data_IF_044567116928
#
_entry.id   IF_044567116928
#
_cell.length_a   1.000
_cell.length_b   1.000
_cell.length_c   1.000
_cell.angle_alpha   90.00
_cell.angle_beta   90.00
_cell.angle_gamma   90.00
#
_symmetry.space_group_name_H-M   'P 1'
#
loop_
_entity.id
_entity.type
_entity.pdbx_description
1 polymer ?
#
# COMPACT_ATOMS: atom_id res chain seq x y z
N UNK A 1 36.07 -14.64 -13.97
CA UNK A 1 34.80 -14.02 -13.69
C UNK A 1 35.36 -12.74 -14.30
N UNK A 2 34.39 -12.17 -15.54
CA UNK A 2 34.98 -11.15 -16.21
C UNK A 2 34.66 -9.83 -15.53
N UNK A 3 34.93 -9.11 -14.95
CA UNK A 3 34.59 -7.53 -14.60
C UNK A 3 34.79 -6.77 -15.51
N UNK A 4 33.79 -6.81 -16.57
CA UNK A 4 33.60 -5.90 -17.65
C UNK A 4 32.83 -4.90 -17.09
N UNK A 5 34.00 -3.80 -16.39
CA UNK A 5 33.50 -2.17 -16.34
C UNK A 5 32.91 -1.66 -17.25
N UNK A 6 31.72 -1.31 -17.27
CA UNK A 6 31.04 -0.69 -18.40
C UNK A 6 31.80 0.75 -18.34
N UNK A 7 32.95 1.16 -18.76
CA UNK A 7 33.59 2.22 -18.69
C UNK A 7 32.32 3.26 -19.68
N UNK A 8 31.53 4.68 -18.79
CA UNK A 8 30.75 5.29 -19.88
C UNK A 8 32.45 6.35 -20.09
N UNK A 9 32.52 6.25 -21.70
CA UNK A 9 33.28 7.70 -22.61
C UNK A 9 32.43 8.86 -22.63
N UNK A 10 32.64 9.68 -22.16
CA UNK A 10 31.88 10.65 -21.95
C UNK A 10 31.86 11.45 -23.51
N UNK A 11 31.10 11.73 -24.30
CA UNK A 11 31.04 12.25 -26.07
C UNK A 11 31.88 13.27 -25.79
N UNK A 12 33.10 13.81 -26.21
CA UNK A 12 33.85 15.00 -26.35
C UNK A 12 32.70 16.08 -26.79
N UNK A 13 32.57 17.34 -26.05
CA UNK A 13 31.71 18.11 -26.11
C UNK A 13 32.12 19.25 -27.24
N UNK A 14 30.99 19.79 -28.00
CA UNK A 14 30.97 20.08 -29.30
C UNK A 14 31.61 21.71 -28.51
N UNK A 15 32.43 22.71 -29.67
CA UNK A 15 32.87 23.98 -29.12
C UNK A 15 31.42 24.87 -28.66
N UNK A 16 30.20 25.02 -29.11
CA UNK A 16 29.59 25.63 -28.44
C UNK A 16 28.60 25.22 -27.29
N UNK A 17 29.23 23.84 -27.09
CA UNK A 17 28.74 22.91 -25.45
C UNK A 17 29.74 23.60 -24.75
N UNK A 18 30.74 24.35 -24.83
CA UNK A 18 32.27 24.83 -23.89
C UNK A 18 31.22 26.27 -23.20
N UNK A 19 30.26 26.87 -24.28
CA UNK A 19 29.80 28.19 -23.90
C UNK A 19 28.57 27.82 -22.86
N UNK A 20 29.29 27.80 -21.84
CA UNK A 20 28.22 27.37 -19.97
C UNK A 20 27.67 28.70 -20.12
N UNK A 21 27.63 29.73 -20.58
CA UNK A 21 26.80 31.05 -20.12
C UNK A 21 25.08 30.34 -20.78
N UNK A 22 25.35 29.81 -22.25
CA UNK A 22 23.95 30.02 -22.56
C UNK A 22 23.60 28.57 -22.29
N UNK A 23 23.89 27.75 -22.18
CA UNK A 23 23.16 26.19 -21.12
C UNK A 23 22.32 26.63 -20.08
N UNK A 24 23.29 27.82 -19.05
CA UNK A 24 22.64 28.53 -17.67
C UNK A 24 21.77 29.28 -18.66
N UNK A 25 21.69 30.05 -19.14
CA UNK A 25 20.52 30.69 -19.74
C UNK A 25 19.42 30.05 -20.00
N UNK A 26 19.33 28.95 -21.24
CA UNK A 26 18.00 27.69 -21.34
C UNK A 26 17.61 27.44 -19.94
N UNK A 27 18.23 27.25 -18.83
CA UNK A 27 17.85 26.70 -17.85
C UNK A 27 17.22 27.63 -16.86
N UNK A 28 17.68 28.46 -16.87
CA UNK A 28 16.87 29.86 -16.59
C UNK A 28 15.53 30.00 -16.80
N UNK A 29 15.29 30.14 -18.52
CA UNK A 29 14.61 30.13 -18.89
C UNK A 29 13.38 29.56 -18.66
N UNK A 30 14.01 27.93 -18.69
CA UNK A 30 12.70 26.59 -18.18
C UNK A 30 11.91 27.28 -16.63
N UNK A 31 13.22 27.22 -16.07
CA UNK A 31 12.44 27.51 -14.42
C UNK A 31 11.93 29.07 -14.43
N UNK A 32 11.62 30.41 -15.46
CA UNK A 32 11.09 31.52 -15.43
C UNK A 32 9.67 31.05 -15.61
N UNK A 33 9.88 30.65 -17.22
CA UNK A 33 8.01 29.61 -17.96
C UNK A 33 7.74 28.89 -16.97
N UNK A 34 7.98 28.00 -15.81
CA UNK A 34 7.37 27.68 -14.68
C UNK A 34 7.09 28.94 -13.83
N UNK A 35 8.05 29.76 -13.20
CA UNK A 35 7.53 30.70 -12.26
C UNK A 35 6.68 31.39 -12.92
N UNK A 36 6.54 32.19 -13.99
CA UNK A 36 5.27 32.82 -14.42
C UNK A 36 4.26 31.95 -14.60
N UNK A 37 4.43 30.70 -15.15
CA UNK A 37 3.39 29.90 -14.96
C UNK A 37 2.05 30.35 -14.12
N UNK A 38 3.45 29.61 -12.87
CA UNK A 38 2.55 29.40 -11.26
C UNK A 38 1.69 31.16 -11.32
N UNK A 39 2.61 31.98 -11.69
CA UNK A 39 1.91 33.20 -10.72
C UNK A 39 0.45 33.64 -11.76
N UNK A 40 0.35 33.25 -12.87
CA UNK A 40 -0.31 33.77 -13.73
C UNK A 40 -1.65 32.59 -13.99
N UNK A 41 -1.14 31.38 -13.68
CA UNK A 41 -1.98 29.97 -13.70
C UNK A 41 -1.68 29.05 -12.80
N UNK A 42 -2.87 28.62 -11.66
CA UNK A 42 -2.68 27.74 -10.79
C UNK A 42 -2.17 26.36 -11.22
N UNK A 43 -2.53 26.10 -13.35
CA UNK A 43 -2.29 25.16 -13.81
C UNK A 43 -1.24 24.37 -13.73
N UNK A 44 -0.14 24.79 -13.10
CA UNK A 44 1.04 23.94 -12.83
C UNK A 44 1.74 23.78 -11.69
N UNK A 45 0.51 24.08 -10.17
CA UNK A 45 0.88 23.38 -9.09
C UNK A 45 -0.13 22.21 -8.73
N UNK A 46 0.33 21.09 -8.53
CA UNK A 46 0.79 19.98 -8.39
C UNK A 46 0.21 19.75 -7.24
N UNK A 47 0.58 20.14 -6.05
CA UNK A 47 0.50 20.49 -4.79
C UNK A 47 -1.27 20.37 -3.98
N UNK A 48 -1.88 19.59 -4.05
CA UNK A 48 -3.41 19.48 -2.59
C UNK A 48 -3.31 19.83 -1.99
N UNK A 49 -4.05 20.66 -1.41
CA UNK A 49 -4.27 21.60 -0.19
C UNK A 49 -4.79 20.75 0.97
N UNK A 50 -3.80 19.55 1.71
CA UNK A 50 -4.50 19.05 3.00
C UNK A 50 -4.68 19.55 4.13
N UNK A 51 -5.69 19.60 4.89
CA UNK A 51 -6.51 18.25 4.68
C UNK A 51 -7.86 18.46 4.36
N UNK A 52 -7.81 20.15 3.58
CA UNK A 52 -9.49 20.30 2.94
C UNK A 52 -9.49 19.62 2.06
N UNK A 53 -8.54 19.63 0.91
CA UNK A 53 -8.94 18.11 -0.44
C UNK A 53 -8.03 17.23 0.00
N UNK A 54 -8.49 15.54 -0.28
CA UNK A 54 -7.68 14.75 -0.21
C UNK A 54 -7.46 14.37 -1.26
N UNK A 55 -6.14 13.57 -1.68
CA UNK A 55 -6.03 13.01 -3.25
C UNK A 55 -6.69 11.94 -2.76
N UNK A 56 -7.06 11.91 -4.01
CA UNK A 56 -7.54 10.29 -4.50
C UNK A 56 -6.28 9.41 -4.94
N UNK A 57 -6.04 8.34 -4.29
CA UNK A 57 -4.82 7.03 -4.10
C UNK A 57 -5.41 5.80 -5.36
N UNK A 58 -4.15 5.53 -6.22
CA UNK A 58 -4.73 4.92 -6.85
C UNK A 58 -5.15 3.04 -6.42
N UNK A 59 -5.99 2.42 -7.13
CA UNK A 59 -6.33 1.43 -6.41
C UNK A 59 -5.00 -0.13 -6.25
N UNK A 60 -4.11 0.39 -6.36
CA UNK A 60 -2.65 -0.12 -6.29
C UNK A 60 -2.22 0.19 -4.66
N UNK A 61 -2.70 1.46 -4.23
CA UNK A 61 -2.10 1.56 -2.95
C UNK A 61 -2.32 0.32 -1.72
N UNK A 62 -1.11 0.72 -0.82
CA UNK A 62 -0.26 -0.24 0.12
C UNK A 62 -0.65 0.34 1.61
N UNK A 63 -1.99 0.52 1.67
CA UNK A 63 -1.96 0.96 3.35
C UNK A 63 -2.46 0.58 3.98
N UNK A 64 -3.24 0.70 5.27
CA UNK A 64 -3.60 0.21 6.49
C UNK A 64 -4.15 -1.40 6.43
N UNK A 65 -3.54 -2.96 7.10
CA UNK A 65 -4.22 -3.93 6.70
C UNK A 65 -5.63 -4.06 7.81
N UNK A 66 -5.75 -5.13 6.92
CA UNK A 66 -7.56 -5.01 7.84
C UNK A 66 -8.01 -6.57 7.42
N UNK A 67 -8.58 -7.34 8.26
CA UNK A 67 -8.92 -8.66 8.42
C UNK A 67 -10.82 -8.34 8.47
N UNK A 68 -10.90 -9.07 7.05
CA UNK A 68 -12.38 -9.13 6.60
C UNK A 68 -12.85 -10.05 7.90
N UNK A 69 -14.14 -10.10 8.19
CA UNK A 69 -14.87 -11.09 8.61
C UNK A 69 -16.05 -11.86 7.84
N UNK A 70 -16.64 -12.64 7.87
CA UNK A 70 -17.58 -13.68 7.48
C UNK A 70 -18.93 -13.01 7.82
N UNK A 71 -19.86 -13.65 6.63
CA UNK A 71 -21.57 -12.91 7.31
C UNK A 71 -21.79 -13.35 8.87
N UNK A 72 -21.53 -14.24 9.46
CA UNK A 72 -21.56 -14.32 10.65
C UNK A 72 -20.60 -13.59 11.71
N UNK A 73 -20.25 -12.59 11.34
CA UNK A 73 -19.18 -11.43 12.19
C UNK A 73 -17.51 -12.58 12.35
N UNK A 74 -17.59 -13.32 12.00
CA UNK A 74 -16.38 -14.31 12.59
C UNK A 74 -15.13 -14.23 11.54
N UNK A 75 -13.89 -13.77 11.99
CA UNK A 75 -12.58 -14.04 11.11
C UNK A 75 -13.03 -14.53 10.09
N UNK A 76 -12.62 -14.12 8.97
CA UNK A 76 -12.56 -14.83 7.57
C UNK A 76 -10.62 -15.86 7.44
N UNK A 77 -10.32 -15.23 8.48
CA UNK A 77 -8.92 -15.84 9.02
C UNK A 77 -8.79 -17.44 9.48
N UNK A 78 -8.10 -18.58 9.20
CA UNK A 78 -7.70 -19.64 9.67
C UNK A 78 -6.79 -19.57 10.24
N UNK A 79 -6.08 -18.87 10.91
CA UNK A 79 -4.88 -19.08 11.72
C UNK A 79 -4.00 -19.98 10.66
N UNK A 80 -3.94 -19.85 9.50
CA UNK A 80 -2.47 -20.61 8.90
C UNK A 80 -1.58 -20.49 8.71
N UNK A 81 -1.27 -19.19 9.43
CA UNK A 81 0.60 -18.75 9.48
C UNK A 81 1.17 -18.43 7.95
N UNK A 82 0.37 -18.58 7.14
CA UNK A 82 1.24 -18.64 6.07
C UNK A 82 1.60 -17.03 5.68
N UNK A 83 0.97 -15.81 6.09
CA UNK A 83 0.56 -14.30 5.69
C UNK A 83 2.11 -14.30 7.29
N UNK A 84 2.11 -14.65 8.22
CA UNK A 84 3.59 -14.73 8.94
C UNK A 84 5.17 -14.95 8.56
N UNK A 85 4.83 -16.20 7.29
CA UNK A 85 5.76 -16.94 7.17
C UNK A 85 6.04 -16.13 5.78
N UNK A 86 5.31 -15.53 5.06
CA UNK A 86 5.75 -15.16 4.05
C UNK A 86 5.56 -13.34 4.15
N UNK A 87 5.97 -12.95 5.42
CA UNK A 87 6.68 -11.73 5.91
C UNK A 87 8.26 -11.48 5.92
N UNK A 88 8.46 -10.86 4.97
CA UNK A 88 9.61 -10.08 5.54
C UNK A 88 10.71 -9.25 6.28
N UNK A 89 9.47 -8.64 6.78
CA UNK A 89 9.67 -7.81 7.77
C UNK A 89 9.44 -8.84 9.44
N UNK A 90 9.06 -10.08 9.36
CA UNK A 90 8.90 -10.64 10.70
C UNK A 90 7.67 -9.61 11.80
N UNK A 91 7.02 -9.31 11.11
CA UNK A 91 6.36 -8.28 11.95
C UNK A 91 4.68 -8.92 12.40
N UNK A 92 4.51 -9.60 11.70
CA UNK A 92 3.00 -10.53 11.94
C UNK A 92 3.25 -11.71 12.67
N UNK A 93 2.51 -11.65 13.51
CA UNK A 93 2.19 -12.74 14.99
C UNK A 93 0.93 -13.27 14.89
N UNK A 94 0.89 -14.80 15.32
CA UNK A 94 -0.27 -14.83 14.58
C UNK A 94 -0.37 -16.30 15.97
N UNK A 95 -1.33 -16.34 16.59
CA UNK A 95 -1.65 -17.40 17.75
C UNK A 95 -2.95 -18.19 17.40
N UNK A 96 -3.01 -19.59 17.21
CA UNK A 96 -4.31 -20.25 16.72
C UNK A 96 -5.17 -20.81 17.87
N UNK A 97 -6.24 -20.56 17.90
CA UNK A 97 -7.72 -21.42 18.42
C UNK A 97 -8.22 -21.92 17.86
N UNK A 98 -8.88 -23.28 18.34
CA UNK A 98 -9.58 -24.00 17.92
C UNK A 98 -11.09 -23.55 18.28
N UNK A 99 -12.44 -23.29 17.73
CA UNK A 99 -13.57 -22.83 18.45
C UNK A 99 -14.41 -24.35 17.61
N UNK A 100 -14.92 -25.41 18.93
CA UNK A 100 -15.28 -26.57 19.07
C UNK A 100 -17.09 -25.97 18.25
N UNK A 101 -17.55 -25.33 18.23
CA UNK A 101 -18.88 -24.84 18.17
C UNK A 101 -19.11 -24.04 16.28
N UNK A 102 -17.91 -24.13 15.93
CA UNK A 102 -17.90 -23.82 14.61
C UNK A 102 -17.71 -24.83 13.70
N UNK A 103 -18.29 -24.65 12.42
CA UNK A 103 -18.23 -25.77 11.51
C UNK A 103 -16.55 -26.38 11.13
N UNK A 104 -16.41 -27.40 10.97
CA UNK A 104 -15.18 -28.02 10.63
C UNK A 104 -14.16 -27.26 9.47
N UNK A 105 -14.91 -26.79 8.86
CA UNK A 105 -14.16 -25.70 7.49
C UNK A 105 -13.36 -24.81 8.50
N UNK A 106 -13.54 -24.16 9.19
CA UNK A 106 -13.13 -22.72 9.67
C UNK A 106 -13.18 -23.24 11.36
N UNK A 107 -12.95 -24.67 11.79
CA UNK A 107 -12.84 -24.32 13.28
C UNK A 107 -11.76 -24.19 13.69
N UNK A 108 -10.53 -23.79 13.14
CA UNK A 108 -9.45 -23.09 13.43
C UNK A 108 -9.88 -21.42 13.22
N UNK A 109 -9.25 -20.61 14.17
CA UNK A 109 -9.11 -19.45 14.09
C UNK A 109 -8.16 -18.59 14.88
N UNK A 110 -8.10 -17.48 14.30
CA UNK A 110 -6.91 -16.67 15.49
C UNK A 110 -7.57 -16.01 16.13
N UNK A 111 -6.25 -16.46 17.70
CA UNK A 111 -6.92 -16.08 19.43
C UNK A 111 -5.95 -14.70 19.16
N UNK A 112 -4.99 -14.69 18.60
CA UNK A 112 -4.09 -13.67 18.64
C UNK A 112 -3.70 -13.41 17.07
N UNK A 113 -3.93 -12.10 16.68
CA UNK A 113 -3.37 -11.67 15.51
C UNK A 113 -2.77 -10.37 15.54
N UNK A 114 -1.43 -10.18 15.33
CA UNK A 114 -0.89 -8.58 15.61
C UNK A 114 -0.09 -8.47 14.39
N UNK A 115 0.35 -6.79 14.26
CA UNK A 115 1.18 -6.34 13.24
C UNK A 115 1.91 -5.34 13.85
N UNK A 116 3.01 -5.79 13.81
CA UNK A 116 3.96 -4.18 14.38
C UNK A 116 3.46 -3.26 13.00
N UNK A 117 3.07 -2.09 12.76
CA UNK A 117 2.97 -1.34 12.01
C UNK A 117 4.64 -0.71 11.55
N UNK A 118 4.93 -0.49 12.39
CA UNK A 118 6.65 0.14 12.38
C UNK A 118 7.61 -0.64 12.08
N UNK A 119 7.61 -2.15 12.00
CA UNK A 119 8.44 -3.04 11.35
C UNK A 119 8.01 -3.29 9.99
N UNK A 120 6.72 -3.13 9.73
CA UNK A 120 5.97 -3.50 8.01
C UNK A 120 6.73 -2.69 7.18
N UNK A 121 6.78 -3.07 6.01
CA UNK A 121 7.13 -1.97 4.60
C UNK A 121 6.62 -2.17 3.77
N UNK A 122 5.22 -3.13 3.93
CA UNK A 122 3.92 -2.56 3.65
C UNK A 122 3.82 -3.03 1.76
N UNK A 123 4.82 -4.63 2.02
CA UNK A 123 5.08 -4.76 0.44
C UNK A 123 3.83 -5.86 0.52
N UNK A 124 2.92 -6.07 0.53
CA UNK A 124 1.55 -6.96 0.34
C UNK A 124 1.49 -8.65 0.21
N UNK A 125 2.60 -8.91 0.57
CA UNK A 125 3.06 -10.22 0.18
C UNK A 125 2.10 -11.32 1.40
N UNK A 126 1.70 -10.90 2.67
CA UNK A 126 0.88 -10.95 3.47
C UNK A 126 -0.23 -11.25 2.89
N UNK A 127 -0.66 -10.40 1.65
CA UNK A 127 -2.49 -10.67 1.14
C UNK A 127 -1.96 -11.52 0.21
N UNK A 128 -0.97 -11.80 -0.90
CA UNK A 128 -0.65 -12.68 -1.80
C UNK A 128 -0.56 -13.75 -1.03
N UNK A 129 -0.22 -13.80 0.02
CA UNK A 129 0.02 -15.61 0.49
C UNK A 129 -1.36 -15.93 1.23
N UNK A 130 -2.23 -15.01 1.34
CA UNK A 130 -3.02 -15.08 2.26
C UNK A 130 -4.38 -16.71 1.23
N UNK A 131 -4.49 -17.46 1.33
CA UNK A 131 -5.44 -18.24 0.56
C UNK A 131 -6.82 -18.17 1.18
N UNK A 132 -7.37 -17.76 1.72
CA UNK A 132 -8.60 -17.06 2.08
C UNK A 132 -9.17 -16.00 2.11
N UNK A 133 -8.04 -15.07 1.30
CA UNK A 133 -7.96 -13.47 1.15
C UNK A 133 -9.03 -13.10 2.25
N UNK A 134 -8.38 -13.77 3.55
CA UNK A 134 -8.64 -12.89 5.02
C UNK A 134 -8.06 -11.64 5.13
N UNK A 135 -6.66 -11.68 4.61
CA UNK A 135 -6.02 -9.81 5.08
C UNK A 135 -6.11 -9.01 3.45
N UNK A 136 -5.84 -8.06 3.65
CA UNK A 136 -6.18 -6.79 2.43
C UNK A 136 -5.62 -6.17 2.66
N UNK A 137 -5.20 -4.56 2.17
CA UNK A 137 -5.08 -3.66 2.37
C UNK A 137 -5.42 -2.73 1.74
N UNK A 138 -5.98 -1.03 2.27
CA UNK A 138 -6.89 -0.55 2.33
C UNK A 138 -6.09 0.78 1.99
N UNK A 139 -6.72 1.53 1.27
CA UNK A 139 -6.10 2.74 0.99
C UNK A 139 -5.65 3.83 1.93
N UNK A 140 -6.31 3.38 3.39
CA UNK A 140 -5.97 4.18 4.54
C UNK A 140 -4.40 4.25 4.57
N UNK A 141 -3.94 5.23 4.79
CA UNK A 141 -2.50 5.84 5.16
C UNK A 141 -2.49 6.73 6.50
N UNK A 142 -3.70 7.44 6.73
CA UNK A 142 -3.29 8.33 7.77
C UNK A 142 -3.10 7.24 9.03
N UNK A 143 -1.85 6.97 9.29
CA UNK A 143 -1.36 6.49 11.05
C UNK A 143 -0.62 7.06 11.96
N UNK A 144 -0.53 7.61 12.91
CA UNK A 144 -0.41 8.01 13.89
C UNK A 144 -0.36 7.65 14.94
N UNK A 145 0.99 7.49 15.87
CA UNK A 145 1.17 6.52 16.63
C UNK A 145 1.95 7.46 18.03
N UNK A 146 1.49 7.62 19.15
CA UNK A 146 2.39 8.53 20.00
C UNK A 146 3.12 7.26 20.73
N UNK A 147 3.06 6.30 20.83
CA UNK A 147 3.84 4.96 21.67
C UNK A 147 4.60 3.84 20.58
N UNK A 148 5.24 3.15 20.63
CA UNK A 148 5.55 2.07 19.79
C UNK A 148 4.61 0.74 19.86
N UNK A 149 3.71 0.79 21.54
CA UNK A 149 3.18 -0.16 21.62
C UNK A 149 1.66 -0.09 20.81
N UNK A 150 1.40 1.30 20.82
CA UNK A 150 0.39 1.89 20.05
C UNK A 150 -0.02 1.33 18.27
N UNK A 151 1.50 1.17 17.95
CA UNK A 151 1.81 0.56 16.59
C UNK A 151 1.68 -0.23 16.44
N UNK A 152 1.51 -1.27 17.22
CA UNK A 152 1.52 -2.97 17.45
C UNK A 152 -0.24 -3.38 16.97
N UNK A 153 -0.74 -3.34 16.08
CA UNK A 153 -2.10 -3.39 16.17
C UNK A 153 -2.63 -4.89 16.51
N UNK A 154 -3.56 -5.06 17.22
CA UNK A 154 -4.14 -6.54 17.40
C UNK A 154 -5.61 -7.25 16.46
N UNK A 155 -5.79 -8.10 16.90
CA UNK A 155 -6.70 -8.87 15.99
C UNK A 155 -8.67 -7.49 16.16
N UNK A 156 -8.48 -7.39 16.84
CA UNK A 156 -10.05 -6.07 17.34
C UNK A 156 -9.97 -5.20 16.33
N UNK A 157 -8.72 -4.49 16.48
CA UNK A 157 -8.38 -3.30 15.26
C UNK A 157 -7.91 -3.59 13.81
N UNK A 158 -8.43 -5.05 13.70
CA UNK A 158 -7.94 -5.06 12.44
C UNK A 158 -9.11 -5.80 12.22
N UNK A 159 -9.56 -6.14 12.65
CA UNK A 159 -11.08 -7.12 12.38
C UNK A 159 -12.32 -5.77 11.57
N UNK A 160 -12.34 -5.84 10.22
CA UNK A 160 -13.03 -5.48 10.00
C UNK A 160 -14.98 -5.68 9.47
N UNK A 161 -15.95 -5.21 10.16
CA UNK A 161 -17.28 -5.57 10.07
C UNK A 161 -18.35 -4.90 9.35
N UNK A 162 -17.73 -4.16 8.87
CA UNK A 162 -18.52 -2.66 7.99
C UNK A 162 -19.06 -4.46 6.43
N UNK A 163 -20.02 -3.44 5.60
CA UNK A 163 -19.86 -4.10 3.86
C UNK A 163 -18.61 -4.07 3.36
N UNK A 164 -18.35 -4.60 2.66
CA UNK A 164 -17.07 -4.46 1.66
C UNK A 164 -17.49 -3.48 0.73
N UNK A 165 -18.55 -2.87 0.44
CA UNK A 165 -18.75 -2.23 -0.20
C UNK A 165 -18.09 -0.72 0.34
N UNK A 166 -18.03 -0.35 1.45
CA UNK A 166 -17.97 0.96 1.78
C UNK A 166 -16.46 0.92 2.51
N UNK A 167 -16.03 -0.45 2.01
CA UNK A 167 -14.30 -0.40 2.45
C UNK A 167 -13.27 0.10 0.95
N UNK A 168 -12.48 1.18 1.99
CA UNK A 168 -11.79 1.62 0.90
C UNK A 168 -10.69 0.91 0.24
N UNK A 169 -10.69 -0.12 -0.70
CA UNK A 169 -9.50 -0.90 -0.44
C UNK A 169 -8.91 -0.87 -1.61
N UNK A 170 -7.44 -0.88 -1.07
CA UNK A 170 -6.31 -0.58 -1.94
C UNK A 170 -5.51 -1.91 -2.89
N UNK A 171 -4.55 -2.04 -2.54
CA UNK A 171 -4.28 -3.18 -3.28
C UNK A 171 -4.71 -4.40 -3.11
N UNK A 172 -4.56 -5.50 -4.35
CA UNK A 172 -4.90 -6.82 -4.35
C UNK A 172 -4.26 -7.70 -5.29
N UNK A 173 -4.13 -8.73 -5.42
CA UNK A 173 -3.04 -9.91 -6.03
C UNK A 173 -3.51 -9.72 -7.19
N UNK A 174 -2.13 -9.63 -8.08
CA UNK A 174 -1.87 -9.46 -9.68
C UNK A 174 -2.95 -10.85 -10.07
N UNK A 175 -3.13 -11.78 -9.90
CA UNK A 175 -3.17 -13.30 -9.98
C UNK A 175 -5.18 -12.64 -10.64
N UNK A 176 -5.13 -12.57 -11.98
CA UNK A 176 -6.53 -12.51 -12.50
C UNK A 176 -7.82 -12.63 -11.29
N UNK A 177 -9.08 -13.11 -11.65
CA UNK A 177 -10.69 -12.88 -10.96
C UNK A 177 -9.99 -12.81 -9.46
N UNK A 178 -10.80 -12.62 -8.44
CA UNK A 178 -10.75 -12.40 -7.48
C UNK A 178 -11.17 -13.80 -7.17
N UNK A 179 -10.20 -14.79 -6.48
CA UNK A 179 -10.86 -16.16 -5.82
C UNK A 179 -12.38 -16.37 -5.38
N UNK A 180 -12.42 -15.04 -4.70
CA UNK A 180 -13.67 -14.88 -4.40
C UNK A 180 -14.99 -14.51 -5.14
N UNK A 181 -15.95 -14.87 -5.57
CA UNK A 181 -16.37 -14.10 -5.94
C UNK A 181 -17.30 -12.79 -5.38
N UNK A 182 -16.15 -12.13 -4.67
CA UNK A 182 -16.92 -10.19 -4.32
C UNK A 182 -16.68 -9.87 -5.52
N UNK A 183 -17.83 -9.44 -6.47
CA UNK A 183 -18.58 -8.42 -7.19
C UNK A 183 -18.31 -7.43 -6.36
N UNK A 184 -17.24 -6.31 -5.92
CA UNK A 184 -17.34 -5.20 -5.47
C UNK A 184 -17.76 -3.95 -6.55
N UNK A 185 -18.89 -3.50 -6.42
CA UNK A 185 -19.36 -2.38 -7.60
C UNK A 185 -18.17 -1.56 -7.58
N UNK A 186 -17.62 -1.30 -8.62
CA UNK A 186 -16.70 -0.02 -9.16
C UNK A 186 -17.45 1.24 -8.71
N UNK A 187 -17.07 2.48 -8.09
CA UNK A 187 -17.33 3.51 -8.23
C UNK A 187 -17.17 4.15 -9.63
N UNK A 188 -18.35 3.96 -10.11
CA UNK A 188 -18.41 4.40 -11.44
C UNK A 188 -18.31 5.79 -11.16
N UNK A 189 -17.32 6.83 -11.86
CA UNK A 189 -17.02 8.23 -11.42
C UNK A 189 -18.74 8.79 -11.96
N UNK A 190 -18.63 9.50 -11.32
CA UNK A 190 -19.88 11.01 -11.54
C UNK A 190 -18.71 11.90 -11.70
#
# INVERSE_FOLDING_TARGET
MNNDVIVCNPRPLRFWQRFYLLEILKGLAVTLRHFLGNLFSRRYTVTVEWPEVKREYSERMRGRHVLLTREDGSPRCVACYMCETACPADCIHIEADEDPNAPVEWEKQPKVFTIDLLRCVFCGFCVDACPKEAIIMTRTHEMAFRTREEAVIGLDQLLYRGPLSELDMGYRPYYGEPRTQIKLPIPTKK
#
